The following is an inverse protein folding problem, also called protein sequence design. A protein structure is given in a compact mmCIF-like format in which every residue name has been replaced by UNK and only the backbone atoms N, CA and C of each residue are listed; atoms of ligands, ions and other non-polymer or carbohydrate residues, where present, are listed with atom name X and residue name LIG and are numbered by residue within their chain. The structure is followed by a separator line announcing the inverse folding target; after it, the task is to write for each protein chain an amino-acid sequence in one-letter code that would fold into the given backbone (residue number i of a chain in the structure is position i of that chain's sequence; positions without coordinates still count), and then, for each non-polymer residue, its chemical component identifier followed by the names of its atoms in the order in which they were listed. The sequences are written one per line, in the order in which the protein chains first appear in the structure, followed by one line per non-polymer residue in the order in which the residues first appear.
data_IF_522765569337
#
_entry.id   IF_522765569337
#
_cell.length_a   1.000
_cell.length_b   1.000
_cell.length_c   1.000
_cell.angle_alpha   90.00
_cell.angle_beta   90.00
_cell.angle_gamma   90.00
#
_symmetry.space_group_name_H-M   'P 1'
#
loop_
_entity.id
_entity.type
_entity.pdbx_description
1 polymer ?
#
# COMPACT_ATOMS: atom_id res chain seq x y z
N UNK A 1 -8.97 -18.82 14.56
CA UNK A 1 -8.31 -17.91 15.14
C UNK A 1 -8.67 -16.72 14.30
N UNK A 2 -9.35 -15.33 14.98
CA UNK A 2 -9.67 -14.71 13.87
C UNK A 2 -9.32 -13.26 14.07
N UNK A 3 -8.41 -13.34 12.74
CA UNK A 3 -7.38 -11.59 12.94
C UNK A 3 -8.11 -10.80 12.41
N UNK A 4 -7.87 -9.92 13.34
CA UNK A 4 -8.99 -8.97 13.57
C UNK A 4 -8.07 -7.62 12.63
N UNK A 5 -8.55 -7.11 11.55
CA UNK A 5 -8.03 -6.24 10.64
C UNK A 5 -8.42 -4.83 11.27
N UNK A 6 -7.63 -4.28 12.05
CA UNK A 6 -7.51 -3.02 12.49
C UNK A 6 -7.98 -1.77 11.73
N UNK A 7 -8.88 -1.22 11.57
CA UNK A 7 -8.82 -0.07 10.21
C UNK A 7 -8.39 1.22 10.79
N UNK A 8 -7.90 2.29 10.91
CA UNK A 8 -7.77 3.36 11.31
C UNK A 8 -8.15 4.47 10.18
N UNK A 9 -9.19 5.40 10.42
CA UNK A 9 -9.65 6.54 9.43
C UNK A 9 -9.44 7.75 10.19
N UNK A 10 -8.14 8.60 9.80
CA UNK A 10 -8.31 9.63 10.19
C UNK A 10 -8.95 10.69 10.04
N UNK A 11 -10.10 11.21 10.75
CA UNK A 11 -10.81 12.55 10.46
C UNK A 11 -9.90 13.71 10.68
N UNK A 12 -9.43 14.78 9.83
CA UNK A 12 -9.26 15.64 9.43
C UNK A 12 -10.54 16.85 9.88
N UNK A 13 -10.71 17.56 10.94
CA UNK A 13 -11.82 18.49 11.07
C UNK A 13 -11.12 20.08 11.50
N UNK A 14 -11.54 21.11 10.30
CA UNK A 14 -10.70 21.89 10.34
C UNK A 14 -12.24 22.81 10.68
N UNK A 15 -11.65 23.49 12.23
CA UNK A 15 -12.40 24.51 12.65
C UNK A 15 -12.07 25.85 11.43
N UNK A 16 -12.80 26.96 11.60
CA UNK A 16 -12.45 28.15 11.08
C UNK A 16 -13.37 29.53 12.19
N UNK A 17 -13.09 29.95 13.01
CA UNK A 17 -13.86 30.97 13.77
C UNK A 17 -14.03 32.20 12.68
N UNK A 18 -15.16 32.60 13.22
CA UNK A 18 -16.02 34.17 12.32
C UNK A 18 -15.18 35.15 12.77
N UNK A 19 -14.82 35.88 12.18
CA UNK A 19 -14.75 37.86 12.74
C UNK A 19 -14.97 38.43 11.46
N UNK A 20 -15.96 39.82 11.77
CA UNK A 20 -16.66 40.40 10.55
C UNK A 20 -15.73 41.48 10.92
N UNK A 21 -15.42 42.21 9.22
CA UNK A 21 -15.41 43.74 9.05
C UNK A 21 -15.98 44.10 8.02
N UNK A 22 -16.12 45.22 7.44
CA UNK A 22 -17.05 45.40 6.38
C UNK A 22 -15.36 46.46 5.36
N UNK A 23 -15.51 46.40 3.87
CA UNK A 23 -15.20 47.67 3.25
C UNK A 23 -15.32 47.18 1.53
N UNK A 24 -15.90 47.85 1.08
CA UNK A 24 -16.68 47.46 -0.58
C UNK A 24 -15.37 47.84 -1.48
N UNK A 25 -15.63 46.76 -2.74
CA UNK A 25 -14.91 47.21 -4.04
C UNK A 25 -14.82 45.46 -4.79
N UNK A 26 -15.57 45.34 -6.09
CA UNK A 26 -16.03 44.41 -6.93
C UNK A 26 -14.45 44.51 -7.35
N UNK A 27 -13.21 43.54 -7.72
CA UNK A 27 -12.79 43.17 -8.23
C UNK A 27 -13.17 41.35 -8.48
N UNK A 28 -13.38 41.45 -9.62
CA UNK A 28 -13.83 39.58 -9.97
C UNK A 28 -12.19 39.11 -10.29
N UNK A 29 -12.00 38.95 -9.29
CA UNK A 29 -10.51 37.83 -9.07
C UNK A 29 -11.25 36.07 -9.73
N UNK A 30 -11.68 35.59 -10.32
CA UNK A 30 -12.23 34.28 -10.54
C UNK A 30 -11.08 34.04 -10.49
N UNK A 31 -11.09 33.01 -8.83
CA UNK A 31 -10.54 31.89 -8.20
C UNK A 31 -10.54 30.67 -9.25
N UNK A 32 -9.77 30.32 -10.09
CA UNK A 32 -9.59 28.79 -10.73
C UNK A 32 -9.59 28.03 -9.77
N UNK A 33 -10.88 27.56 -9.53
CA UNK A 33 -10.67 25.94 -8.74
C UNK A 33 -9.41 25.40 -8.96
N UNK A 34 -8.37 25.24 -7.75
CA UNK A 34 -7.37 24.36 -8.62
C UNK A 34 -8.02 23.01 -8.37
N UNK A 35 -8.16 22.72 -9.37
CA UNK A 35 -9.14 21.16 -9.54
C UNK A 35 -7.67 20.18 -8.88
N UNK A 36 -8.54 19.90 -7.46
CA UNK A 36 -7.99 19.04 -6.92
C UNK A 36 -8.16 18.08 -7.81
N UNK A 37 -6.91 17.23 -8.68
CA UNK A 37 -6.79 16.00 -9.21
C UNK A 37 -7.01 15.34 -8.24
N UNK A 38 -8.11 14.37 -7.95
CA UNK A 38 -8.32 12.86 -7.06
C UNK A 38 -7.63 11.99 -6.98
N UNK A 39 -6.98 12.39 -6.11
CA UNK A 39 -5.45 11.14 -5.47
C UNK A 39 -5.82 9.98 -5.12
N UNK A 40 -6.25 9.07 -5.55
CA UNK A 40 -6.89 8.10 -4.63
C UNK A 40 -5.59 6.89 -3.88
N UNK A 41 -5.38 6.65 -2.64
CA UNK A 41 -4.60 6.08 -2.00
C UNK A 41 -5.20 5.47 -1.08
N UNK A 42 -5.00 3.93 -1.25
CA UNK A 42 -5.51 3.22 0.00
C UNK A 42 -3.96 2.18 0.62
N UNK A 43 -4.20 2.29 1.91
CA UNK A 43 -3.01 0.91 2.31
C UNK A 43 -3.73 -0.16 3.21
N UNK A 44 -2.84 -1.50 3.01
CA UNK A 44 -3.02 -2.78 3.69
C UNK A 44 -1.78 -3.25 4.36
N UNK A 45 -1.69 -3.83 5.61
CA UNK A 45 -1.05 -3.75 6.36
C UNK A 45 -1.11 -5.39 6.17
N UNK A 46 0.17 -6.27 5.93
CA UNK A 46 0.35 -7.41 5.21
C UNK A 46 1.08 -7.87 6.27
N UNK A 47 0.70 -9.13 6.99
CA UNK A 47 2.10 -10.10 7.55
C UNK A 47 2.77 -10.79 6.55
N UNK A 48 4.03 -10.84 7.05
CA UNK A 48 4.99 -12.12 6.45
C UNK A 48 4.30 -13.66 6.13
N UNK A 49 4.54 -14.18 4.90
CA UNK A 49 4.13 -15.46 4.91
C UNK A 49 3.09 -15.79 4.70
N UNK A 50 2.28 -14.69 3.60
CA UNK A 50 1.21 -14.84 3.35
C UNK A 50 0.91 -15.88 2.29
N UNK A 51 0.06 -16.93 2.15
CA UNK A 51 0.30 -18.06 1.12
C UNK A 51 -0.08 -17.00 -0.03
N UNK A 52 -0.49 -18.10 -1.31
CA UNK A 52 -0.66 -17.63 -2.69
C UNK A 52 -2.36 -18.10 -2.58
N UNK A 53 -2.96 -16.86 -3.27
CA UNK A 53 -4.25 -16.90 -3.64
C UNK A 53 -4.90 -16.28 -2.25
N UNK A 54 -4.40 -15.99 -1.64
CA UNK A 54 -4.80 -15.15 -0.01
C UNK A 54 -5.60 -13.79 -0.46
N UNK A 55 -6.72 -13.50 -0.11
CA UNK A 55 -7.56 -12.22 0.03
C UNK A 55 -6.75 -11.28 1.20
N UNK A 56 -6.44 -10.04 0.15
CA UNK A 56 -5.77 -9.25 1.24
C UNK A 56 -6.87 -7.84 1.11
N UNK A 57 -8.05 -7.44 0.29
CA UNK A 57 -8.89 -6.43 0.61
C UNK A 57 -9.64 -6.34 -0.67
N UNK A 58 -10.86 -5.69 -0.53
CA UNK A 58 -11.47 -4.48 -1.56
C UNK A 58 -11.04 -3.51 -2.03
N UNK A 59 -10.61 -3.04 -2.71
CA UNK A 59 -9.99 -1.71 -3.08
C UNK A 59 -11.13 -0.53 -3.09
N UNK A 60 -12.00 -0.69 -3.70
CA UNK A 60 -13.60 0.18 -3.66
C UNK A 60 -13.83 0.43 -2.26
N UNK A 61 -14.07 -0.41 -1.67
CA UNK A 61 -14.72 -0.86 -0.38
C UNK A 61 -13.77 0.59 0.61
N UNK A 62 -12.45 0.39 0.68
CA UNK A 62 -11.25 1.12 1.29
C UNK A 62 -11.60 2.86 0.71
N UNK A 63 -11.93 3.45 -0.30
CA UNK A 63 -12.15 4.62 -0.70
C UNK A 63 -13.82 5.43 -0.65
N UNK A 64 -13.81 6.31 0.31
CA UNK A 64 -14.75 7.07 0.51
C UNK A 64 -15.60 7.90 -0.70
N UNK A 65 -16.60 7.32 -1.14
CA UNK A 65 -17.32 8.19 -2.05
C UNK A 65 -16.34 7.33 -3.74
N UNK A 66 -15.92 6.51 -3.90
CA UNK A 66 -15.01 5.68 -4.78
C UNK A 66 -16.20 5.66 -6.26
N UNK A 67 -15.75 6.40 -7.32
CA UNK A 67 -16.29 7.17 -8.25
C UNK A 67 -17.27 6.03 -8.68
N UNK A 68 -16.77 4.71 -8.96
CA UNK A 68 -17.57 3.28 -9.79
C UNK A 68 -17.96 2.83 -8.44
N UNK A 69 -18.42 2.99 -7.52
CA UNK A 69 -19.42 1.66 -6.56
C UNK A 69 -20.69 1.99 -6.95
N UNK A 70 -20.96 2.37 -8.14
CA UNK A 70 -22.60 2.69 -8.63
C UNK A 70 -22.51 1.72 -9.96
N UNK A 71 -21.29 1.89 -10.29
CA UNK A 71 -20.85 0.95 -11.53
C UNK A 71 -20.07 -0.30 -11.88
N UNK A 72 -19.59 -1.01 -10.73
CA UNK A 72 -19.05 -1.31 -10.68
C UNK A 72 -19.71 -2.93 -10.86
N UNK A 73 -20.32 -2.73 -12.48
CA UNK A 73 -20.79 -3.72 -13.28
C UNK A 73 -19.65 -4.40 -13.89
N UNK A 74 -20.44 -5.40 -15.22
CA UNK A 74 -19.24 -6.18 -16.06
C UNK A 74 -18.45 -5.59 -17.13
N UNK A 75 -18.85 -3.81 -17.18
CA UNK A 75 -18.23 -2.88 -17.76
C UNK A 75 -16.67 -2.38 -17.08
N UNK A 76 -16.45 -2.39 -16.10
CA UNK A 76 -15.50 -1.90 -15.43
C UNK A 76 -14.37 -3.30 -15.81
N UNK A 77 -13.15 -2.88 -16.54
CA UNK A 77 -11.84 -3.46 -16.00
C UNK A 77 -10.56 -3.02 -15.04
N UNK A 78 -10.15 -3.88 -14.77
CA UNK A 78 -9.32 -3.11 -13.70
C UNK A 78 -7.74 -4.42 -14.11
N UNK A 79 -7.37 -3.43 -14.01
CA UNK A 79 -5.70 -3.88 -14.12
C UNK A 79 -4.63 -3.36 -13.52
N UNK A 80 -3.38 -3.88 -13.23
CA UNK A 80 -2.14 -3.56 -12.04
C UNK A 80 -1.04 -2.70 -13.43
N UNK A 81 -0.78 -1.70 -13.11
CA UNK A 81 0.19 -1.11 -13.73
C UNK A 81 1.68 -1.23 -13.28
N UNK A 82 2.43 -2.28 -13.51
CA UNK A 82 3.95 -2.71 -13.97
C UNK A 82 4.75 -3.15 -15.30
N UNK A 83 5.76 -1.77 -15.00
CA UNK A 83 6.21 -1.62 -16.14
C UNK A 83 7.33 -3.09 -15.97
N UNK A 84 7.94 -3.39 -15.03
CA UNK A 84 9.00 -4.49 -14.54
C UNK A 84 7.97 -5.84 -14.31
N UNK A 85 6.80 -5.98 -14.64
CA UNK A 85 6.48 -7.40 -14.20
C UNK A 85 6.58 -8.26 -13.28
N UNK A 86 7.40 -7.08 -12.54
CA UNK A 86 7.49 -7.70 -10.51
C UNK A 86 5.97 -8.36 -10.07
N UNK A 87 5.30 -6.94 -9.92
CA UNK A 87 4.19 -6.96 -8.96
C UNK A 87 3.34 -7.75 -9.56
N UNK A 88 3.24 -7.96 -11.27
CA UNK A 88 2.02 -8.81 -11.86
C UNK A 88 2.77 -10.26 -11.21
N UNK A 89 3.53 -11.09 -10.96
CA UNK A 89 3.73 -12.05 -10.43
C UNK A 89 3.75 -12.19 -9.15
N UNK A 90 3.39 -11.03 -8.37
CA UNK A 90 3.21 -11.40 -6.74
C UNK A 90 1.51 -10.78 -6.56
N UNK A 91 1.06 -10.20 -6.90
CA UNK A 91 -0.36 -9.64 -7.09
C UNK A 91 -1.21 -9.90 -8.16
N UNK A 92 -2.34 -9.79 -7.61
CA UNK A 92 -3.30 -9.33 -9.20
C UNK A 92 -5.08 -8.97 -8.33
N UNK A 93 -5.33 -8.28 -9.23
CA UNK A 93 -6.41 -7.78 -8.59
C UNK A 93 -7.86 -8.06 -9.62
N UNK A 94 -9.17 -8.43 -9.38
CA UNK A 94 -10.22 -8.68 -10.01
C UNK A 94 -10.94 -7.59 -10.63
N UNK A 95 -11.69 -7.41 -11.95
CA UNK A 95 -12.25 -6.61 -12.29
C UNK A 95 -13.74 -5.96 -11.11
N UNK A 96 -13.79 -6.59 -9.73
CA UNK A 96 -14.58 -6.54 -9.18
C UNK A 96 -13.89 -5.37 -7.50
N UNK A 97 -12.32 -4.95 -7.96
CA UNK A 97 -11.39 -4.13 -6.87
C UNK A 97 -10.81 -5.15 -6.10
N UNK A 98 -11.35 -6.66 -5.89
CA UNK A 98 -11.01 -7.73 -4.90
C UNK A 98 -9.22 -7.94 -5.08
N UNK A 99 -8.48 -7.53 -4.37
CA UNK A 99 -6.84 -7.87 -4.07
C UNK A 99 -6.29 -9.35 -3.69
N UNK A 100 -5.51 -9.78 -4.53
CA UNK A 100 -4.93 -10.97 -3.96
C UNK A 100 -3.68 -11.24 -3.73
N UNK A 101 -3.27 -12.44 -3.27
CA UNK A 101 -1.73 -12.55 -3.43
C UNK A 101 -1.73 -13.59 -5.06
N UNK A 102 -0.73 -13.34 -5.42
CA UNK A 102 -0.28 -14.68 -7.16
C UNK A 102 0.73 -15.58 -6.63
N UNK A 103 1.31 -15.15 -5.67
CA UNK A 103 2.19 -16.40 -5.29
C UNK A 103 2.40 -16.31 -3.77
N UNK A 104 2.96 -17.26 -3.03
CA UNK A 104 3.44 -16.72 -1.28
C UNK A 104 4.24 -15.82 -1.43
N UNK A 105 3.97 -14.81 -0.67
CA UNK A 105 4.40 -13.58 -0.31
C UNK A 105 5.50 -13.86 1.10
N UNK A 106 7.10 -13.79 1.13
CA UNK A 106 7.74 -13.85 1.72
C UNK A 106 8.61 -13.21 1.80
N UNK A 107 8.99 -12.13 2.48
CA UNK A 107 9.49 -10.78 2.92
C UNK A 107 11.22 -11.05 2.96
N UNK A 108 11.74 -11.99 3.26
CA UNK A 108 12.84 -12.56 3.24
C UNK A 108 13.12 -12.97 2.36
N UNK A 109 12.42 -13.48 1.11
CA UNK A 109 13.01 -13.91 0.11
C UNK A 109 13.92 -13.15 -0.64
N UNK A 110 15.35 -13.12 -1.02
CA UNK A 110 15.81 -11.98 -1.60
C UNK A 110 15.42 -11.90 -2.44
N UNK A 111 14.98 -12.75 -3.61
CA UNK A 111 14.59 -12.49 -5.04
C UNK A 111 13.10 -11.63 -5.25
N UNK A 112 12.99 -11.40 -4.40
CA UNK A 112 11.14 -11.39 -4.42
C UNK A 112 10.75 -9.84 -3.97
N UNK A 113 10.85 -10.13 -2.10
CA UNK A 113 10.63 -8.34 -1.70
C UNK A 113 11.37 -7.57 -1.26
N UNK A 114 12.13 -8.10 -0.14
CA UNK A 114 12.92 -7.38 0.39
C UNK A 114 13.89 -7.22 -0.14
N UNK A 115 14.71 -8.03 -1.27
CA UNK A 115 15.94 -7.94 -2.11
C UNK A 115 15.67 -6.63 -3.33
N UNK A 116 14.60 -6.92 -4.28
CA UNK A 116 14.49 -5.82 -4.95
C UNK A 116 14.15 -4.78 -4.38
N UNK A 117 13.41 -4.49 -2.94
CA UNK A 117 12.77 -2.86 -2.48
C UNK A 117 14.08 -2.60 -1.50
N UNK A 118 15.18 -3.79 -1.52
CA UNK A 118 16.05 -3.04 -0.83
C UNK A 118 15.77 -2.88 1.13
N UNK A 119 14.92 -3.38 1.56
CA UNK A 119 14.40 -3.26 2.99
C UNK A 119 14.51 -4.47 3.58
N UNK A 120 15.29 -5.20 3.41
CA UNK A 120 15.57 -6.62 4.25
C UNK A 120 15.90 -6.28 5.39
N UNK A 121 16.67 -5.36 5.77
CA UNK A 121 17.02 -4.56 7.05
C UNK A 121 15.60 -3.77 8.25
N UNK A 122 14.83 -3.54 7.39
CA UNK A 122 13.53 -2.90 7.67
C UNK A 122 12.43 -3.80 8.29
N UNK A 123 11.56 -3.51 9.77
CA UNK A 123 10.82 -3.92 10.17
C UNK A 123 9.38 -3.99 9.04
N UNK A 124 9.41 -3.03 8.28
CA UNK A 124 8.55 -2.72 7.31
C UNK A 124 8.98 -2.52 6.14
N UNK A 125 8.65 -3.10 5.20
CA UNK A 125 9.02 -3.44 3.65
C UNK A 125 7.41 -2.37 2.91
N UNK A 126 7.86 -0.83 2.26
CA UNK A 126 6.69 -0.50 1.82
C UNK A 126 6.93 -0.50 0.22
N UNK A 127 5.59 -1.28 -0.61
CA UNK A 127 5.64 -0.46 -1.70
C UNK A 127 4.54 -0.37 -2.42
N UNK A 128 4.68 -0.16 -3.13
CA UNK A 128 3.49 1.02 -3.95
C UNK A 128 3.01 0.26 -5.40
N UNK A 129 1.79 -0.01 -5.23
CA UNK A 129 0.89 -0.93 -6.69
C UNK A 129 -0.03 0.00 -6.89
N UNK A 130 -0.12 0.08 -7.82
CA UNK A 130 -0.86 1.26 -8.86
C UNK A 130 -1.57 0.01 -9.60
N UNK A 131 -3.10 0.39 -9.03
CA UNK A 131 -4.19 -0.22 -9.96
C UNK A 131 -5.28 0.49 -10.89
N UNK A 132 -5.53 0.53 -12.30
CA UNK A 132 -6.16 1.21 -13.08
C UNK A 132 -7.43 0.77 -13.30
N UNK A 133 -8.49 0.85 -12.74
CA UNK A 133 -9.58 1.02 -13.21
C UNK A 133 -10.55 1.40 -13.82
N UNK A 134 -10.51 1.20 -15.22
CA UNK A 134 -11.28 1.37 -16.49
C UNK A 134 -12.84 1.11 -16.67
N UNK A 135 -13.84 2.26 -17.06
CA UNK A 135 -15.04 1.91 -17.59
C UNK A 135 -14.95 2.93 -19.07
N UNK A 136 -15.90 2.31 -20.09
CA UNK A 136 -15.73 2.84 -21.07
C UNK A 136 -16.48 3.76 -21.32
N UNK A 137 -17.71 4.36 -20.51
CA UNK A 137 -18.35 5.45 -20.32
C UNK A 137 -17.97 6.52 -19.25
N UNK A 138 -16.92 6.48 -18.37
CA UNK A 138 -16.60 7.05 -18.14
C UNK A 138 -14.84 7.44 -17.61
N UNK A 139 -14.34 8.37 -16.78
CA UNK A 139 -12.83 8.84 -16.88
C UNK A 139 -12.06 7.32 -16.13
N UNK A 140 -11.51 6.92 -16.69
CA UNK A 140 -10.46 6.04 -16.02
C UNK A 140 -9.74 6.37 -14.36
N UNK A 141 -9.27 5.78 -13.62
CA UNK A 141 -8.59 5.91 -12.08
C UNK A 141 -8.07 4.87 -11.93
N UNK A 142 -6.67 5.40 -11.58
CA UNK A 142 -5.86 5.12 -10.63
C UNK A 142 -5.93 5.50 -9.32
N UNK A 143 -5.77 4.29 -8.83
CA UNK A 143 -5.04 3.72 -6.98
C UNK A 143 -4.28 3.61 -6.82
N UNK A 144 -3.72 4.04 -6.36
CA UNK A 144 -2.29 3.92 -5.46
C UNK A 144 -2.14 3.07 -4.21
N UNK A 145 -1.72 1.80 -4.23
CA UNK A 145 -2.02 0.97 -2.98
C UNK A 145 -0.39 1.09 -2.10
N UNK A 146 -0.41 1.63 -1.00
CA UNK A 146 0.73 1.07 -0.31
C UNK A 146 0.73 0.17 0.55
N UNK A 147 1.26 -0.92 0.18
CA UNK A 147 1.44 -2.18 1.30
C UNK A 147 2.51 -1.87 2.05
N UNK A 148 2.12 -2.15 3.55
CA UNK A 148 3.30 -2.27 4.55
C UNK A 148 3.22 -4.12 4.59
N UNK A 149 4.31 -4.15 4.22
CA UNK A 149 4.88 -6.03 4.78
C UNK A 149 5.26 -5.24 6.30
N UNK A 150 5.06 -6.15 7.16
CA UNK A 150 5.93 -6.18 8.22
C UNK A 150 6.53 -7.83 8.18
N UNK A 151 7.69 -7.60 9.11
CA UNK A 151 8.40 -8.21 9.13
C UNK A 151 8.13 -9.48 10.31
N UNK A 152 7.82 -11.03 10.44
CA UNK A 152 7.97 -11.72 11.61
C UNK A 152 9.82 -12.39 11.44
N UNK A 153 9.27 -12.87 12.53
CA UNK A 153 10.35 -13.49 13.49
C UNK A 153 10.45 -14.84 13.74
N UNK A 154 10.53 -15.27 12.55
CA UNK A 154 10.77 -16.85 11.89
C UNK A 154 12.41 -17.54 11.45
N UNK A 155 12.63 -16.96 11.23
CA UNK A 155 14.02 -16.96 10.41
C UNK A 155 15.39 -17.04 11.64
N UNK A 156 15.45 -18.18 11.72
CA UNK A 156 16.97 -18.29 12.81
C UNK A 156 17.90 -17.70 12.27
N UNK A 157 18.52 -17.51 13.58
CA UNK A 157 19.39 -16.51 13.07
C UNK A 157 20.63 -17.47 12.60
N UNK A 158 21.56 -17.41 11.74
CA UNK A 158 22.22 -17.98 10.65
C UNK A 158 24.12 -17.56 11.10
N UNK A 159 23.97 -18.45 11.86
CA UNK A 159 25.99 -18.65 12.03
C UNK A 159 26.86 -19.21 10.57
N UNK A 160 28.04 -18.47 9.86
CA UNK A 160 28.54 -18.42 9.20
C UNK A 160 29.53 -19.85 9.20
N UNK A 161 29.73 -20.00 10.53
CA UNK A 161 31.02 -20.99 10.83
C UNK A 161 30.23 -21.50 11.94
N UNK A 162 30.28 -23.07 12.40
CA UNK A 162 29.21 -23.56 13.20
C UNK A 162 30.77 -23.78 14.83
N UNK A 163 32.17 -23.23 14.53
CA UNK A 163 32.91 -23.17 15.68
C UNK A 163 33.90 -22.01 15.18
N UNK A 164 33.41 -21.13 16.60
CA UNK A 164 34.75 -19.86 16.84
C UNK A 164 35.63 -20.26 17.69
N UNK A 165 36.96 -20.18 16.99
CA UNK A 165 37.96 -20.72 18.06
C UNK A 165 38.91 -19.02 18.41
N UNK A 166 38.32 -18.61 19.52
CA UNK A 166 39.10 -17.64 20.52
C UNK A 166 40.12 -17.78 21.30
N UNK A 167 41.21 -16.44 20.66
CA UNK A 167 42.74 -17.04 22.19
C UNK A 167 42.46 -15.96 22.78
N UNK A 168 42.62 -15.81 24.04
CA UNK A 168 42.62 -14.64 24.93
C UNK A 168 44.47 -14.96 25.46
N UNK A 169 44.96 -14.06 25.51
CA UNK A 169 46.62 -13.76 26.32
C UNK A 169 46.02 -13.18 27.90
N UNK A 170 46.42 -14.32 28.80
CA UNK A 170 46.50 -14.23 29.84
C UNK A 170 48.03 -13.32 30.63
N UNK A 171 47.71 -12.17 30.92
CA UNK A 171 48.59 -10.78 31.45
C UNK A 171 49.02 -11.59 32.94
N UNK A 172 50.13 -11.81 33.32
CA UNK A 172 50.27 -12.15 34.84
C UNK A 172 51.24 -10.76 35.39
N UNK A 173 51.11 -10.54 36.59
CA UNK A 173 51.90 -9.86 37.36
C UNK A 173 52.94 -10.37 38.02
#
# INVERSE_FOLDING_TARGET
MLSIVETYSVKHEIHSAAHSASTLFPSSVSRTPRSASDVYTVIFMLPDELPQDHFIGNIPKQIPNFPFLNILDSSVSTTLVDSSGFLLKLFRVTDNGEFYTQTLIDRDNPDQLCGPLNCCHLIVCNLTVDVLFFHPGSTSITVHINLQIHDANDNAPYFPNKHFHYGYQKTTN
#
